data_IF_417986201806
#
_entry.id   IF_417986201806
#
_cell.length_a   1.000
_cell.length_b   1.000
_cell.length_c   1.000
_cell.angle_alpha   90.00
_cell.angle_beta   90.00
_cell.angle_gamma   90.00
#
_symmetry.space_group_name_H-M   'P 1'
#
loop_
_entity.id
_entity.type
_entity.pdbx_description
1 polymer ?
#
# COMPACT_ATOMS: atom_id res chain seq x y z
N UNK A 1 18.86 -17.62 8.50
CA UNK A 1 19.48 -16.51 6.77
C UNK A 1 18.37 -15.28 6.76
N UNK A 2 18.42 -14.88 6.49
CA UNK A 2 17.58 -13.41 6.33
C UNK A 2 16.41 -14.05 5.24
N UNK A 3 15.25 -13.62 5.59
CA UNK A 3 14.18 -13.97 4.66
C UNK A 3 12.78 -13.22 4.73
N UNK A 4 12.13 -13.24 4.25
CA UNK A 4 10.75 -13.05 4.21
C UNK A 4 9.35 -13.71 5.11
N UNK A 5 9.59 -12.88 6.50
CA UNK A 5 8.55 -13.84 7.40
C UNK A 5 6.91 -13.68 6.90
N UNK A 6 7.03 -12.51 6.61
CA UNK A 6 5.70 -12.33 6.28
C UNK A 6 4.99 -11.59 5.28
N UNK A 7 3.75 -11.34 4.51
CA UNK A 7 3.52 -10.16 3.26
C UNK A 7 2.56 -9.61 3.64
N UNK A 8 1.98 -8.71 2.79
CA UNK A 8 0.43 -7.78 2.84
C UNK A 8 0.82 -7.27 1.80
N UNK A 9 -0.93 -6.79 1.21
CA UNK A 9 -1.23 -6.37 0.00
C UNK A 9 -2.42 -5.42 0.02
N UNK A 10 -2.51 -4.49 -0.79
CA UNK A 10 -3.32 -3.83 -0.67
C UNK A 10 -3.81 -2.76 -2.05
N UNK A 11 -5.18 -2.72 -2.09
CA UNK A 11 -5.58 -2.20 -3.40
C UNK A 11 -6.68 -1.46 -3.13
N UNK A 12 -6.67 0.01 -3.68
CA UNK A 12 -8.40 0.45 -3.32
C UNK A 12 -9.24 0.16 -3.61
N UNK A 13 -10.53 0.78 -3.26
CA UNK A 13 -11.65 0.15 -3.16
C UNK A 13 -12.31 0.06 -4.89
N UNK A 14 -11.84 1.12 -5.40
CA UNK A 14 -12.42 1.65 -6.81
C UNK A 14 -11.38 1.30 -7.98
N UNK A 15 -12.46 1.13 -9.11
CA UNK A 15 -11.78 0.57 -10.34
C UNK A 15 -12.33 2.14 -11.50
N UNK A 16 -11.47 2.08 -12.01
CA UNK A 16 -12.12 2.87 -13.11
C UNK A 16 -11.57 2.05 -14.44
N UNK A 17 -12.82 2.08 -15.27
CA UNK A 17 -12.59 1.12 -16.17
C UNK A 17 -11.93 2.09 -17.91
N UNK A 18 -11.19 1.29 -18.68
CA UNK A 18 -10.16 2.31 -19.47
C UNK A 18 -11.38 2.34 -20.58
N UNK A 19 -12.61 2.01 -20.97
CA UNK A 19 -13.29 2.39 -21.30
C UNK A 19 -13.71 3.67 -21.18
N UNK A 20 -14.31 4.31 -19.69
CA UNK A 20 -14.90 5.71 -19.57
C UNK A 20 -13.88 6.12 -20.13
N UNK A 21 -12.19 6.40 -19.86
CA UNK A 21 -11.20 7.25 -19.85
C UNK A 21 -11.30 7.62 -21.40
N UNK A 22 -11.60 6.61 -22.31
CA UNK A 22 -11.74 6.28 -23.87
C UNK A 22 -12.88 7.22 -24.39
N UNK A 23 -13.93 6.95 -24.00
CA UNK A 23 -15.34 8.23 -23.98
C UNK A 23 -15.27 9.42 -23.39
N UNK A 24 -14.29 9.68 -22.65
CA UNK A 24 -14.29 10.63 -21.60
C UNK A 24 -13.13 11.81 -22.80
N UNK A 25 -12.02 11.30 -23.60
CA UNK A 25 -11.33 11.71 -24.67
C UNK A 25 -12.08 11.51 -26.09
N UNK A 26 -12.63 10.90 -26.44
CA UNK A 26 -13.10 10.04 -27.76
C UNK A 26 -11.77 9.55 -28.64
N UNK A 27 -11.35 8.45 -27.76
CA UNK A 27 -10.28 7.49 -27.95
C UNK A 27 -10.88 6.40 -27.70
N UNK A 28 -9.69 4.89 -27.86
CA UNK A 28 -9.63 3.95 -27.43
C UNK A 28 -8.62 3.62 -26.17
N UNK A 29 -8.88 3.43 -24.87
CA UNK A 29 -7.89 3.21 -24.15
C UNK A 29 -7.95 2.18 -23.75
N UNK A 30 -8.16 0.75 -24.60
CA UNK A 30 -7.89 -0.72 -24.64
C UNK A 30 -8.85 -1.24 -23.66
N UNK A 31 -9.02 -2.66 -23.36
CA UNK A 31 -9.69 -3.27 -22.58
C UNK A 31 -9.03 -3.39 -21.11
N UNK A 32 -10.37 -3.62 -20.02
CA UNK A 32 -9.32 -3.88 -18.56
C UNK A 32 -9.94 -2.42 -17.55
N UNK A 33 -9.03 -2.45 -16.73
CA UNK A 33 -9.45 -1.25 -15.57
C UNK A 33 -8.30 -0.98 -14.87
N UNK A 34 -8.36 -0.03 -14.22
CA UNK A 34 -6.76 0.45 -13.05
C UNK A 34 -7.95 0.62 -11.93
N UNK A 35 -6.73 0.14 -11.08
CA UNK A 35 -7.25 1.37 -9.41
C UNK A 35 -6.78 2.38 -9.53
N UNK A 36 -7.84 2.75 -8.63
CA UNK A 36 -7.81 4.31 -7.99
C UNK A 36 -8.53 4.47 -6.99
N UNK A 37 -7.25 5.25 -5.90
CA UNK A 37 -7.22 5.58 -4.41
C UNK A 37 -8.27 6.70 -4.30
N UNK A 38 -9.16 6.44 -3.48
CA UNK A 38 -10.66 7.33 -3.09
C UNK A 38 -9.77 8.55 -2.86
N UNK A 39 -10.75 9.49 -2.92
CA UNK A 39 -10.18 10.89 -2.47
C UNK A 39 -9.14 11.13 -0.92
N UNK A 40 -9.72 10.32 -0.20
CA UNK A 40 -9.28 10.32 1.18
C UNK A 40 -8.20 9.10 1.11
N UNK A 41 -7.47 8.36 0.43
CA UNK A 41 -6.58 7.86 0.16
C UNK A 41 -5.30 8.37 -0.51
N UNK A 42 -3.72 8.24 -0.18
CA UNK A 42 -2.87 8.35 0.01
C UNK A 42 -1.34 6.92 -0.35
N UNK A 43 -0.79 7.45 -0.94
CA UNK A 43 0.31 6.35 -0.62
C UNK A 43 1.06 5.85 1.05
N UNK A 44 0.71 6.71 1.82
CA UNK A 44 0.59 6.74 3.50
C UNK A 44 -0.31 5.72 4.03
N UNK A 45 -1.52 6.12 3.49
CA UNK A 45 -2.81 5.01 4.33
C UNK A 45 -2.35 3.69 3.39
N UNK A 46 -2.73 4.04 2.18
CA UNK A 46 -2.32 2.22 1.00
C UNK A 46 -1.34 1.71 2.28
N UNK A 47 0.32 2.51 2.27
CA UNK A 47 0.62 1.80 3.07
C UNK A 47 0.47 0.94 4.44
N UNK A 48 0.13 1.55 5.34
CA UNK A 48 -0.85 1.27 6.71
C UNK A 48 -1.61 0.08 6.33
N UNK A 49 -2.12 0.42 5.45
CA UNK A 49 -3.76 -1.26 5.27
C UNK A 49 -2.33 -2.52 4.93
N UNK A 50 -1.56 -2.03 4.06
CA UNK A 50 -0.50 -3.17 3.35
C UNK A 50 -0.11 -4.12 4.74
N UNK A 51 0.72 -3.03 5.48
CA UNK A 51 0.94 -3.41 7.03
C UNK A 51 0.48 -4.05 7.76
N UNK A 52 -0.94 -3.29 7.70
CA UNK A 52 -2.10 -4.15 9.18
C UNK A 52 -2.41 -5.50 8.66
N UNK A 53 -1.97 -5.88 6.88
CA UNK A 53 -2.11 -6.83 6.16
C UNK A 53 -1.05 -8.11 7.09
N UNK A 54 0.29 -7.44 6.71
CA UNK A 54 1.26 -7.77 6.75
C UNK A 54 1.66 -8.82 8.14
N UNK A 55 1.09 -7.69 9.60
CA UNK A 55 1.32 -8.22 10.37
C UNK A 55 0.15 -8.68 11.55
N UNK A 56 -1.03 -9.05 10.19
CA UNK A 56 -2.02 -10.13 11.12
C UNK A 56 -1.60 -10.71 11.57
N UNK A 57 -1.91 -11.05 13.18
CA UNK A 57 -1.01 -12.27 14.01
C UNK A 57 0.15 -12.12 14.25
N UNK A 58 0.89 -11.20 14.21
CA UNK A 58 1.90 -10.68 14.52
C UNK A 58 2.52 -9.88 15.76
N UNK A 59 3.50 -10.20 16.56
CA UNK A 59 3.99 -9.49 17.61
C UNK A 59 4.68 -8.33 16.94
N UNK A 60 4.37 -7.27 17.32
CA UNK A 60 5.06 -5.79 16.65
C UNK A 60 6.39 -5.25 17.57
N UNK A 61 6.38 -5.72 18.77
CA UNK A 61 7.35 -5.68 19.58
C UNK A 61 9.06 -5.67 19.27
N UNK A 62 9.17 -6.76 18.62
CA UNK A 62 10.33 -7.30 17.61
C UNK A 62 10.76 -6.82 16.68
N UNK A 63 9.86 -5.49 16.01
CA UNK A 63 10.30 -5.08 14.72
C UNK A 63 10.90 -3.71 15.30
N UNK A 64 12.25 -4.07 14.41
CA UNK A 64 13.48 -2.75 14.92
C UNK A 64 13.68 -1.76 13.93
N UNK A 65 12.97 -1.72 12.55
CA UNK A 65 12.53 -0.92 11.53
C UNK A 65 11.48 -1.05 11.01
N UNK A 66 11.28 0.07 10.22
CA UNK A 66 10.87 0.24 9.15
C UNK A 66 11.05 1.20 7.70
N UNK A 67 10.74 0.25 6.73
CA UNK A 67 11.46 1.22 5.36
C UNK A 67 9.88 1.59 4.72
N UNK A 68 10.04 2.86 4.05
CA UNK A 68 9.04 2.40 3.23
C UNK A 68 9.90 3.49 1.92
N UNK A 69 9.03 2.77 0.75
CA UNK A 69 9.32 3.04 -0.66
C UNK A 69 8.22 3.68 -1.10
N UNK A 70 8.27 4.86 -2.37
CA UNK A 70 7.04 5.73 -2.35
C UNK A 70 8.05 6.27 -3.54
N UNK A 71 7.39 6.30 -4.74
CA UNK A 71 7.66 7.95 -5.61
C UNK A 71 6.82 9.17 -5.65
N UNK A 72 5.46 8.62 -4.77
CA UNK A 72 4.83 9.57 -4.48
C UNK A 72 4.30 9.52 -2.75
N UNK A 73 5.50 9.57 -1.86
CA UNK A 73 5.26 10.11 -0.71
C UNK A 73 4.43 11.73 -0.46
N UNK A 74 3.21 11.52 0.58
CA UNK A 74 2.75 13.00 0.83
C UNK A 74 3.36 14.20 1.08
N UNK A 75 4.82 13.99 1.86
CA UNK A 75 5.47 15.03 2.05
C UNK A 75 6.64 14.79 1.07
N UNK A 76 7.34 16.33 0.76
CA UNK A 76 8.69 16.34 0.31
C UNK A 76 10.11 16.19 1.31
N UNK A 77 9.26 16.94 2.20
CA UNK A 77 10.13 16.77 3.72
C UNK A 77 9.30 16.73 4.99
N UNK A 78 9.18 15.03 5.32
CA UNK A 78 8.85 14.67 6.20
C UNK A 78 8.63 13.34 6.54
N UNK A 79 9.28 12.50 7.19
CA UNK A 79 9.49 11.17 6.78
C UNK A 79 8.24 10.26 6.99
N UNK A 80 7.71 9.96 5.66
CA UNK A 80 6.54 8.77 5.58
C UNK A 80 6.47 8.11 6.67
N UNK A 81 7.48 7.19 6.81
CA UNK A 81 7.91 5.54 7.60
C UNK A 81 7.68 6.20 8.78
N UNK A 82 7.95 7.37 9.69
CA UNK A 82 8.00 7.22 10.77
C UNK A 82 6.71 7.76 11.39
N UNK A 83 5.29 8.51 10.62
CA UNK A 83 4.17 8.20 10.30
C UNK A 83 3.21 6.99 9.89
N UNK A 84 3.60 6.20 9.06
CA UNK A 84 3.21 4.23 9.21
C UNK A 84 3.60 4.11 10.28
N UNK A 85 4.87 4.09 10.51
CA UNK A 85 4.81 3.28 11.92
C UNK A 85 4.22 3.89 13.36
N UNK A 86 3.93 4.80 13.53
CA UNK A 86 2.69 5.16 14.34
C UNK A 86 1.53 4.38 14.64
N UNK A 87 1.02 4.34 12.96
CA UNK A 87 -0.37 4.24 12.70
C UNK A 87 -0.27 2.90 12.31
N UNK A 88 0.95 1.67 12.32
CA UNK A 88 0.89 0.69 12.88
C UNK A 88 1.19 0.15 13.99
N UNK A 89 0.87 1.22 14.84
CA UNK A 89 1.45 0.66 16.60
C UNK A 89 3.08 0.37 16.67
N UNK A 90 3.79 0.54 15.97
CA UNK A 90 5.18 0.19 15.88
C UNK A 90 5.82 0.42 17.55
N UNK A 91 6.56 -0.19 18.31
CA UNK A 91 7.92 0.61 19.29
C UNK A 91 8.06 2.04 18.64
N UNK A 92 8.84 3.11 19.50
CA UNK A 92 9.32 3.87 19.17
C UNK A 92 10.42 3.93 18.93
N UNK A 93 11.91 2.64 19.62
CA UNK A 93 12.91 2.49 19.40
C UNK A 93 12.94 1.58 18.26
N UNK A 94 12.92 2.10 17.08
CA UNK A 94 12.62 1.48 15.71
C UNK A 94 13.84 2.47 14.62
N UNK A 95 14.29 2.32 14.32
CA UNK A 95 14.78 2.83 13.02
C UNK A 95 14.43 3.02 11.67
N UNK A 96 13.57 4.34 11.04
CA UNK A 96 12.82 4.50 9.86
C UNK A 96 13.33 5.27 8.34
N UNK A 97 13.15 4.73 7.83
CA UNK A 97 13.91 5.66 6.36
C UNK A 97 12.67 5.51 5.28
N UNK A 98 12.61 6.47 4.26
CA UNK A 98 12.20 6.77 3.22
C UNK A 98 13.28 6.61 1.97
N UNK A 99 13.00 5.70 1.35
CA UNK A 99 13.53 5.07 0.03
C UNK A 99 12.41 6.21 -1.25
N UNK A 100 13.13 6.77 -2.00
CA UNK A 100 12.25 7.55 -3.05
C UNK A 100 12.85 7.56 -4.35
N UNK A 101 12.57 7.96 -5.06
CA UNK A 101 13.21 8.89 -6.57
C UNK A 101 13.33 7.74 -7.40
N UNK A 102 12.85 6.45 -7.03
CA UNK A 102 13.03 5.26 -7.95
C UNK A 102 12.03 4.26 -8.11
N UNK A 103 11.25 3.90 -9.30
CA UNK A 103 10.50 2.53 -9.12
C UNK A 103 10.87 1.53 -8.65
N UNK A 104 12.63 1.33 -8.44
CA UNK A 104 12.95 0.32 -7.54
C UNK A 104 12.97 0.42 -6.50
N UNK A 105 12.66 1.35 -5.65
CA UNK A 105 12.68 1.66 -4.47
C UNK A 105 12.42 0.89 -3.64
N UNK A 106 11.28 0.18 -3.59
CA UNK A 106 10.46 -1.42 -3.25
C UNK A 106 12.06 -2.32 -3.02
N UNK A 107 12.25 -2.85 -3.96
CA UNK A 107 13.54 -3.83 -3.91
C UNK A 107 14.63 -3.26 -3.38
N UNK A 108 15.23 -1.86 -3.51
CA UNK A 108 16.39 -1.20 -2.77
C UNK A 108 15.98 -1.16 -1.25
N UNK A 109 14.72 -0.69 -0.67
CA UNK A 109 14.59 -1.09 0.70
C UNK A 109 14.40 -2.46 1.18
N UNK A 110 14.31 -3.41 0.54
CA UNK A 110 14.26 -5.10 0.97
C UNK A 110 15.73 -5.14 1.08
N UNK A 111 16.79 -4.78 -0.17
CA UNK A 111 17.69 -5.45 -0.10
C UNK A 111 18.57 -4.85 1.46
N UNK A 112 18.25 -3.33 1.91
CA UNK A 112 18.72 -3.21 3.53
C UNK A 112 18.14 -3.39 4.43
N UNK A 113 16.71 -3.91 4.03
CA UNK A 113 16.02 -4.72 5.28
C UNK A 113 16.99 -5.87 5.34
N UNK A 114 17.51 -6.94 4.53
CA UNK A 114 17.59 -8.16 4.18
C UNK A 114 19.54 -7.78 5.13
N UNK A 115 20.19 -6.74 4.64
CA UNK A 115 21.47 -6.72 5.35
C UNK A 115 21.44 -6.18 6.98
N UNK A 116 20.31 -5.18 7.06
CA UNK A 116 20.11 -4.76 8.76
C UNK A 116 20.00 -6.46 9.36
N UNK A 117 19.05 -7.09 8.85
CA UNK A 117 18.92 -8.14 9.85
C UNK A 117 20.17 -9.17 9.76
N UNK A 118 20.84 -9.03 8.45
CA UNK A 118 22.06 -10.05 8.32
C UNK A 118 23.14 -9.34 9.38
N UNK A 119 23.61 -8.44 9.29
CA UNK A 119 24.14 -7.56 10.77
C UNK A 119 23.92 -7.45 11.54
N UNK A 120 22.26 -8.21 12.35
CA UNK A 120 21.28 -8.19 13.70
C UNK A 120 21.52 -7.16 14.22
N UNK A 121 21.81 -5.63 13.49
CA UNK A 121 20.98 -4.59 14.00
C UNK A 121 19.62 -4.70 14.42
N UNK A 122 18.91 -5.20 13.65
CA UNK A 122 17.25 -5.57 14.27
C UNK A 122 16.97 -6.89 13.73
N UNK A 123 16.00 -7.85 14.81
CA UNK A 123 15.64 -8.49 14.43
C UNK A 123 14.79 -9.15 13.45
N UNK A 124 14.05 -7.81 12.93
CA UNK A 124 12.71 -7.96 11.99
C UNK A 124 13.09 -6.58 11.63
N UNK A 125 12.59 -6.42 10.33
CA UNK A 125 12.10 -5.29 9.18
C UNK A 125 11.32 -5.19 8.64
N UNK A 126 10.22 -4.12 8.53
CA UNK A 126 8.90 -4.16 7.89
C UNK A 126 9.40 -3.20 7.00
N UNK A 127 9.10 -3.76 5.32
CA UNK A 127 9.22 -3.25 3.87
C UNK A 127 8.10 -2.94 3.58
N UNK A 128 8.01 -1.66 3.08
CA UNK A 128 6.61 -0.92 2.73
C UNK A 128 6.80 -0.32 1.51
N UNK A 129 6.16 -0.94 0.45
CA UNK A 129 6.15 -0.07 -0.90
C UNK A 129 4.73 0.11 -1.36
N UNK A 130 4.65 1.79 -1.77
CA UNK A 130 3.41 2.30 -1.76
C UNK A 130 3.30 3.49 -3.18
N UNK A 131 2.33 3.37 -3.63
CA UNK A 131 2.84 4.59 -4.67
C UNK A 131 0.84 4.70 -4.64
N UNK A 132 0.86 6.40 -4.81
CA UNK A 132 -0.73 6.63 -5.81
C UNK A 132 -0.17 7.82 -6.71
N UNK A 133 -0.07 7.13 -7.78
CA UNK A 133 0.81 7.77 -9.08
C UNK A 133 -0.72 8.57 -10.34
N UNK A 134 0.05 9.74 -10.10
CA UNK A 134 -0.98 10.98 -11.17
C UNK A 134 -0.27 10.99 -12.80
N UNK A 135 -1.24 10.88 -13.64
CA UNK A 135 -0.81 10.88 -14.67
C UNK A 135 -1.47 11.85 -15.35
N UNK A 136 -1.18 12.60 -16.31
CA UNK A 136 -1.87 13.54 -17.04
C UNK A 136 -3.19 13.17 -17.80
N UNK A 137 -4.51 14.05 -17.54
CA UNK A 137 -5.27 13.49 -18.28
C UNK A 137 -5.12 13.30 -19.81
N UNK A 138 -5.48 12.31 -20.76
CA UNK A 138 -5.55 11.96 -22.09
C UNK A 138 -3.60 11.76 -22.48
N UNK A 139 -3.44 11.65 -21.43
CA UNK A 139 -2.14 10.90 -21.62
C UNK A 139 -1.92 9.48 -21.47
N UNK A 140 -0.43 8.73 -22.36
CA UNK A 140 -0.24 7.43 -22.88
C UNK A 140 -0.68 6.80 -21.21
N UNK A 141 -0.21 7.13 -20.32
CA UNK A 141 0.24 6.55 -19.00
C UNK A 141 -1.15 6.67 -18.14
N UNK A 142 -2.63 7.79 -18.40
CA UNK A 142 -3.63 7.23 -17.96
C UNK A 142 -4.03 6.14 -17.91
N UNK A 143 -4.26 5.31 -18.65
CA UNK A 143 -4.80 3.99 -19.04
C UNK A 143 -3.67 3.19 -18.22
N UNK A 144 -2.72 3.17 -18.11
CA UNK A 144 -1.67 2.51 -17.51
C UNK A 144 -1.89 2.63 -15.76
N UNK A 145 -1.61 3.67 -15.26
CA UNK A 145 -0.94 3.79 -13.72
C UNK A 145 -2.06 3.24 -12.90
N UNK A 146 -1.76 3.28 -11.52
CA UNK A 146 -3.04 2.37 -10.80
C UNK A 146 -1.94 2.95 -9.67
N UNK A 147 -2.86 2.54 -8.21
CA UNK A 147 -2.77 2.87 -7.22
C UNK A 147 -2.81 1.51 -6.18
N UNK A 148 -2.08 1.32 -5.41
CA UNK A 148 -1.43 0.39 -4.47
C UNK A 148 -0.66 0.34 -3.70
N UNK A 149 -0.43 -1.11 -2.52
CA UNK A 149 0.52 -1.21 -2.13
C UNK A 149 1.45 -2.31 -1.34
N UNK A 150 2.41 -3.17 -1.28
CA UNK A 150 2.56 -3.93 -0.83
C UNK A 150 3.71 -4.32 0.48
N UNK A 151 3.82 -4.74 1.23
CA UNK A 151 4.33 -4.50 2.43
C UNK A 151 4.93 -6.44 2.91
N UNK A 152 6.56 -6.63 3.06
CA UNK A 152 7.02 -7.66 3.68
C UNK A 152 7.88 -7.57 5.03
N UNK A 153 7.81 -8.26 5.65
CA UNK A 153 8.85 -8.59 7.02
C UNK A 153 9.51 -9.18 6.97
N UNK A 154 10.76 -8.53 6.71
CA UNK A 154 12.09 -9.51 6.71
C UNK A 154 12.55 -9.52 7.76
N UNK A 155 13.24 -10.72 8.27
CA UNK A 155 13.63 -11.54 9.78
C UNK A 155 14.69 -13.15 9.09
N UNK A 156 14.85 -13.40 10.58
CA UNK A 156 15.79 -14.63 10.46
C UNK A 156 14.98 -15.77 11.03
N UNK A 157 14.04 -15.73 11.54
CA UNK A 157 13.24 -16.70 12.37
C UNK A 157 11.68 -16.87 11.45
N UNK A 158 11.17 -18.43 11.12
CA UNK A 158 9.93 -18.81 10.85
C UNK A 158 10.31 -17.82 9.38
N UNK A 159 10.99 -17.78 8.76
CA UNK A 159 11.36 -17.73 7.27
C UNK A 159 10.49 -18.16 6.53
N UNK A 160 8.97 -17.66 5.90
CA UNK A 160 8.40 -18.09 4.80
C UNK A 160 9.37 -18.46 3.40
N UNK A 161 9.98 -17.10 3.51
CA UNK A 161 10.66 -17.37 1.78
C UNK A 161 12.31 -16.85 2.00
N UNK A 162 13.15 -17.91 1.61
CA UNK A 162 14.45 -17.47 1.96
C UNK A 162 15.07 -16.96 0.68
N UNK A 163 16.38 -16.16 0.71
CA UNK A 163 16.80 -15.22 -0.03
C UNK A 163 17.94 -15.70 -0.83
N UNK A 164 17.83 -16.83 -1.40
CA UNK A 164 18.77 -17.65 -1.96
C UNK A 164 20.21 -16.91 -2.76
N UNK A 165 19.74 -16.24 -3.38
CA UNK A 165 20.77 -15.05 -4.60
C UNK A 165 20.36 -14.13 -4.98
N UNK A 166 21.04 -12.70 -5.32
CA UNK A 166 20.59 -11.88 -5.64
C UNK A 166 21.80 -11.41 -7.01
N UNK A 167 21.26 -10.07 -7.55
CA UNK A 167 22.36 -9.93 -8.25
C UNK A 167 21.34 -7.96 -8.68
N UNK A 168 22.36 -7.32 -8.98
CA UNK A 168 21.74 -5.88 -9.13
C UNK A 168 23.36 -5.35 -9.56
N UNK A 169 22.29 -4.10 -10.30
CA UNK A 169 23.38 -3.14 -11.39
C UNK A 169 22.37 -1.76 -11.07
N UNK A 170 23.34 -0.61 -11.28
CA UNK A 170 22.50 0.85 -11.23
C UNK A 170 22.95 1.36 -12.48
N UNK A 171 22.11 2.11 -13.23
CA UNK A 171 22.23 2.74 -14.74
C UNK A 171 21.53 3.92 -14.59
N UNK A 172 21.97 4.55 -14.77
CA UNK A 172 21.76 6.70 -15.05
C UNK A 172 20.72 6.58 -16.37
N UNK A 173 20.08 5.33 -16.53
CA UNK A 173 19.38 5.46 -17.81
C UNK A 173 18.15 6.28 -18.01
N UNK A 174 17.43 7.76 -18.59
CA UNK A 174 16.51 8.15 -18.48
C UNK A 174 15.20 7.52 -19.17
N UNK A 175 14.53 7.34 -18.16
CA UNK A 175 13.19 6.57 -18.99
C UNK A 175 11.70 7.21 -18.47
N UNK A 176 11.59 7.16 -17.10
CA UNK A 176 10.49 8.14 -16.71
C UNK A 176 11.18 8.88 -15.73
N UNK A 177 10.67 10.10 -15.71
CA UNK A 177 11.09 11.24 -14.43
C UNK A 177 9.92 12.37 -14.32
N UNK A 178 9.84 12.85 -13.45
CA UNK A 178 9.25 14.02 -12.59
C UNK A 178 10.04 15.14 -11.98
N UNK A 179 9.99 16.55 -12.48
CA UNK A 179 11.07 17.57 -11.79
C UNK A 179 10.28 17.82 -10.77
N UNK A 180 10.83 18.56 -9.45
CA UNK A 180 10.29 19.31 -8.56
C UNK A 180 9.23 19.62 -9.01
N UNK A 181 7.43 20.49 -7.96
CA UNK A 181 6.61 20.45 -8.12
C UNK A 181 5.88 20.05 -9.45
N UNK A 182 5.74 19.20 -9.71
CA UNK A 182 5.63 18.59 -11.36
C UNK A 182 4.36 17.97 -10.67
N UNK A 183 3.69 17.84 -11.23
CA UNK A 183 1.92 16.35 -10.79
C UNK A 183 2.31 15.49 -11.57
N UNK A 184 2.48 15.60 -13.02
CA UNK A 184 2.58 14.46 -13.81
C UNK A 184 3.98 14.22 -14.52
N UNK A 185 4.17 12.22 -14.68
CA UNK A 185 5.19 11.79 -15.25
C UNK A 185 5.90 12.24 -16.67
N UNK A 186 7.08 12.25 -17.18
CA UNK A 186 6.96 12.42 -18.13
C UNK A 186 8.18 11.63 -19.10
N UNK A 187 8.04 10.93 -20.10
CA UNK A 187 8.89 10.35 -21.06
C UNK A 187 9.11 10.69 -22.45
N UNK A 188 10.60 10.23 -23.11
CA UNK A 188 11.00 10.49 -24.31
C UNK A 188 11.18 9.58 -25.23
N UNK A 189 11.58 9.27 -26.62
CA UNK A 189 11.62 8.65 -27.21
C UNK A 189 10.82 6.96 -26.41
N UNK A 190 9.68 6.78 -26.60
CA UNK A 190 9.31 5.79 -25.97
C UNK A 190 10.04 4.64 -26.59
N UNK A 191 10.41 3.82 -27.70
CA UNK A 191 10.68 3.08 -28.44
C UNK A 191 11.88 2.75 -27.65
N UNK A 192 13.03 3.59 -27.71
CA UNK A 192 14.41 3.39 -27.75
C UNK A 192 14.30 3.44 -26.04
N UNK A 193 13.77 4.04 -24.98
CA UNK A 193 13.86 4.05 -23.37
C UNK A 193 13.64 2.68 -23.06
N UNK A 194 12.24 2.01 -23.82
CA UNK A 194 11.59 0.36 -23.73
C UNK A 194 12.92 -0.41 -24.12
N UNK A 195 13.68 -0.05 -25.73
CA UNK A 195 14.39 -1.39 -26.06
C UNK A 195 16.02 -1.47 -25.17
N UNK A 196 16.55 0.32 -25.43
CA UNK A 196 17.96 -0.10 -25.00
C UNK A 196 17.61 -0.21 -22.71
N UNK A 197 16.77 0.68 -22.16
CA UNK A 197 16.40 0.61 -21.07
C UNK A 197 15.67 -0.41 -20.82
N UNK A 198 14.39 -0.79 -20.40
CA UNK A 198 14.01 -1.56 -19.88
C UNK A 198 14.37 -3.43 -20.25
N UNK A 199 14.48 -3.72 -22.01
CA UNK A 199 14.28 -4.77 -22.31
C UNK A 199 15.46 -5.44 -22.25
N UNK A 200 16.81 -4.59 -22.63
CA UNK A 200 18.67 -4.46 -22.65
C UNK A 200 19.08 -4.86 -20.93
N UNK A 201 18.86 -3.76 -19.94
CA UNK A 201 18.87 -3.94 -18.68
C UNK A 201 18.37 -5.05 -18.16
N UNK A 202 16.91 -5.57 -17.94
CA UNK A 202 16.49 -6.86 -17.60
C UNK A 202 17.11 -8.25 -18.00
N UNK A 203 17.65 -8.10 -19.54
CA UNK A 203 17.95 -9.73 -20.18
C UNK A 203 19.42 -9.32 -19.34
N UNK A 204 20.14 -8.34 -19.50
CA UNK A 204 21.04 -8.26 -18.86
C UNK A 204 21.86 -8.83 -17.39
N UNK A 205 20.86 -7.96 -16.42
CA UNK A 205 20.74 -8.52 -15.32
C UNK A 205 20.17 -10.24 -14.95
N UNK A 206 19.62 -10.32 -15.35
CA UNK A 206 18.82 -11.94 -15.61
C UNK A 206 19.61 -13.05 -15.96
N UNK A 207 20.33 -12.55 -17.10
CA UNK A 207 21.68 -13.52 -17.67
C UNK A 207 22.94 -13.78 -17.08
N UNK A 208 23.20 -12.28 -16.17
CA UNK A 208 24.39 -12.37 -15.40
C UNK A 208 23.99 -12.91 -13.81
N UNK A 209 22.53 -13.10 -13.04
CA UNK A 209 22.23 -13.98 -11.89
C UNK A 209 22.28 -15.48 -12.54
N UNK A 210 21.47 -15.84 -13.73
CA UNK A 210 21.91 -17.07 -14.21
C UNK A 210 23.17 -17.40 -14.07
N UNK A 211 24.72 -16.20 -14.54
CA UNK A 211 25.96 -17.00 -15.12
C UNK A 211 26.15 -17.21 -13.44
N UNK A 212 25.87 -15.82 -12.66
CA UNK A 212 26.38 -16.10 -11.07
C UNK A 212 26.30 -17.11 -10.49
N UNK A 213 24.68 -17.74 -10.32
CA UNK A 213 24.25 -18.82 -9.63
C UNK A 213 24.06 -20.51 -10.34
N UNK A 214 24.67 -20.33 -11.89
CA UNK A 214 24.43 -21.30 -12.24
C UNK A 214 23.26 -22.29 -12.23
N UNK A 215 21.81 -21.19 -12.84
CA UNK A 215 21.02 -21.17 -12.28
C UNK A 215 20.30 -21.42 -14.17
N UNK A 216 19.42 -21.78 -14.73
CA UNK A 216 18.65 -21.54 -16.02
C UNK A 216 16.87 -21.58 -15.92
N UNK A 217 16.34 -21.27 -16.44
CA UNK A 217 15.04 -20.70 -16.73
C UNK A 217 13.87 -22.33 -15.94
N UNK A 218 14.40 -23.41 -16.39
CA UNK A 218 13.67 -24.38 -15.79
C UNK A 218 13.90 -24.96 -14.35
N UNK A 219 14.91 -23.83 -13.68
CA UNK A 219 15.15 -24.20 -12.58
C UNK A 219 13.99 -23.23 -11.37
N UNK A 220 13.29 -22.67 -12.03
CA UNK A 220 12.31 -21.59 -11.02
C UNK A 220 10.60 -22.36 -11.42
N UNK A 221 9.87 -22.45 -10.45
CA UNK A 221 8.52 -22.41 -10.83
C UNK A 221 7.83 -21.21 -11.08
N UNK A 222 8.13 -20.00 -10.61
CA UNK A 222 7.56 -18.63 -11.04
C UNK A 222 8.81 -17.35 -11.38
N UNK A 223 8.19 -16.93 -12.58
CA UNK A 223 8.84 -15.62 -12.78
C UNK A 223 7.77 -14.14 -12.21
N UNK A 224 8.33 -13.93 -11.31
CA UNK A 224 7.68 -12.32 -11.25
C UNK A 224 8.62 -10.98 -11.78
N UNK A 225 8.10 -10.55 -12.68
CA UNK A 225 8.73 -9.86 -13.27
C UNK A 225 8.10 -8.41 -13.65
N UNK A 226 8.70 -7.34 -13.49
CA UNK A 226 8.43 -5.90 -13.22
C UNK A 226 8.00 -6.00 -15.22
N UNK A 227 7.23 -4.67 -15.40
CA UNK A 227 7.46 -4.39 -16.86
C UNK A 227 6.39 -2.93 -17.15
N UNK A 228 6.81 -2.32 -18.11
CA UNK A 228 6.33 -0.97 -18.44
C UNK A 228 4.64 -1.22 -19.20
N UNK A 229 4.72 -2.38 -19.78
CA UNK A 229 3.29 -2.50 -20.29
C UNK A 229 3.13 -3.88 -20.29
N UNK A 230 2.00 -4.59 -21.04
CA UNK A 230 1.92 -6.29 -20.92
C UNK A 230 2.50 -6.44 -22.60
N UNK A 231 2.86 -5.80 -23.19
CA UNK A 231 3.91 -5.91 -24.83
C UNK A 231 5.24 -6.42 -24.32
N UNK A 232 6.03 -5.52 -23.39
CA UNK A 232 7.41 -5.42 -23.19
C UNK A 232 7.37 -6.67 -21.96
N UNK A 233 6.40 -6.58 -21.14
CA UNK A 233 6.34 -8.04 -20.70
C UNK A 233 6.37 -9.36 -21.47
N UNK A 234 5.54 -9.60 -22.21
CA UNK A 234 5.25 -10.77 -22.99
C UNK A 234 6.89 -11.06 -23.75
N UNK A 235 7.41 -9.93 -24.33
CA UNK A 235 8.86 -9.79 -25.05
C UNK A 235 9.83 -10.48 -23.97
N UNK A 236 10.23 -9.68 -22.90
CA UNK A 236 11.02 -9.96 -22.04
C UNK A 236 11.06 -11.50 -21.77
N UNK A 237 10.27 -12.36 -20.87
CA UNK A 237 9.18 -13.58 -20.82
C UNK A 237 9.98 -14.40 -21.71
N UNK A 238 9.53 -14.25 -23.19
CA UNK A 238 10.23 -15.33 -24.26
C UNK A 238 11.71 -14.87 -24.48
N UNK A 239 12.13 -13.84 -23.99
CA UNK A 239 13.45 -13.51 -24.82
C UNK A 239 14.14 -14.37 -23.67
N UNK A 240 13.58 -14.97 -21.93
CA UNK A 240 14.50 -14.95 -20.94
C UNK A 240 14.26 -16.51 -20.91
N UNK A 241 13.34 -17.13 -21.68
CA UNK A 241 12.95 -18.87 -22.14
C UNK A 241 12.21 -19.20 -21.02
N UNK A 242 11.10 -18.28 -20.55
CA UNK A 242 10.30 -18.56 -19.21
C UNK A 242 8.69 -19.24 -20.39
N UNK A 243 7.94 -20.51 -19.67
CA UNK A 243 6.57 -20.58 -20.17
C UNK A 243 6.04 -19.62 -20.17
N UNK A 244 5.40 -18.77 -20.81
CA UNK A 244 3.96 -17.48 -20.43
C UNK A 244 3.29 -18.04 -19.83
N UNK A 245 2.74 -19.26 -19.70
CA UNK A 245 1.59 -20.18 -19.55
C UNK A 245 1.36 -20.76 -17.81
N UNK A 246 2.77 -21.56 -17.71
CA UNK A 246 2.97 -21.89 -16.17
C UNK A 246 4.13 -21.39 -15.29
N UNK A 247 4.82 -20.26 -16.39
CA UNK A 247 5.79 -20.13 -14.82
C UNK A 247 5.62 -18.96 -14.96
N UNK A 248 5.23 -18.28 -15.60
CA UNK A 248 4.85 -16.35 -15.14
C UNK A 248 3.84 -15.93 -14.51
N UNK A 249 3.91 -14.80 -13.42
CA UNK A 249 2.81 -14.68 -12.57
C UNK A 249 2.12 -13.89 -13.39
N UNK A 250 0.68 -13.96 -13.60
CA UNK A 250 0.10 -13.17 -14.23
C UNK A 250 0.11 -11.21 -13.41
N UNK A 251 0.45 -10.44 -14.66
CA UNK A 251 0.33 -9.16 -14.30
C UNK A 251 -0.38 -8.55 -14.04
N UNK A 252 -0.65 -7.28 -13.29
CA UNK A 252 -1.65 -6.41 -13.00
C UNK A 252 -2.17 -5.63 -13.83
N UNK A 253 -1.65 -5.45 -14.72
CA UNK A 253 -1.98 -4.84 -15.58
C UNK A 253 -3.77 -4.05 -16.44
N UNK A 254 -4.38 -5.55 -16.12
CA UNK A 254 -5.69 -5.11 -16.81
C UNK A 254 -6.61 -5.15 -15.48
N UNK A 255 -6.62 -5.30 -14.35
CA UNK A 255 -7.05 -4.90 -13.08
C UNK A 255 -6.52 -4.15 -12.29
N UNK A 256 -5.51 -3.78 -11.93
CA UNK A 256 -4.90 -2.42 -11.00
C UNK A 256 -4.50 -1.82 -12.06
N UNK A 257 -3.89 -1.97 -13.13
CA UNK A 257 -2.68 -1.08 -13.52
C UNK A 257 -1.35 -0.93 -13.11
N UNK A 258 -0.03 -0.25 -13.23
CA UNK A 258 0.86 -0.14 -13.00
C UNK A 258 1.10 1.18 -11.80
N UNK A 259 1.37 0.74 -10.76
CA UNK A 259 1.63 0.95 -8.95
C UNK A 259 2.83 1.48 -8.68
N UNK A 260 3.68 1.80 -10.11
CA UNK A 260 5.13 1.83 -9.44
C UNK A 260 5.61 1.48 -8.90
N UNK A 261 6.51 1.96 -7.53
CA UNK A 261 7.84 1.30 -6.66
C UNK A 261 6.38 -0.04 -5.81
N UNK A 262 5.46 -0.16 -5.67
CA UNK A 262 4.48 -1.35 -5.18
C UNK A 262 4.17 -1.97 -6.19
N UNK A 263 4.46 -1.90 -7.68
CA UNK A 263 4.10 -3.09 -8.72
C UNK A 263 4.56 -4.35 -8.46
N UNK A 264 5.90 -3.94 -8.77
CA UNK A 264 6.40 -5.78 -8.33
C UNK A 264 6.68 -6.21 -7.09
N UNK A 265 6.70 -5.42 -6.26
CA UNK A 265 6.21 -6.11 -5.04
C UNK A 265 4.92 -6.87 -4.39
N UNK A 266 3.94 -6.06 -5.38
CA UNK A 266 2.36 -6.17 -5.19
C UNK A 266 2.14 -7.74 -6.17
N UNK A 267 3.08 -7.72 -7.04
CA UNK A 267 2.81 -9.24 -7.98
C UNK A 267 3.60 -10.17 -7.20
N UNK A 268 5.15 -10.04 -6.23
CA UNK A 268 5.40 -10.96 -5.46
C UNK A 268 4.44 -12.01 -4.64
N UNK A 269 3.68 -10.71 -3.81
CA UNK A 269 3.03 -10.98 -3.25
C UNK A 269 1.43 -11.73 -3.80
N UNK A 270 1.16 -11.61 -4.85
CA UNK A 270 -0.35 -12.21 -5.53
C UNK A 270 0.62 -13.85 -5.88
N UNK A 271 2.39 -13.95 -6.43
CA UNK A 271 2.88 -15.04 -6.71
C UNK A 271 3.21 -15.72 -5.30
N UNK A 272 3.19 -15.18 -3.90
CA UNK A 272 2.86 -15.99 -2.59
C UNK A 272 2.09 -16.24 -2.00
N UNK A 273 0.97 -15.73 -2.53
CA UNK A 273 -0.80 -16.35 -2.24
C UNK A 273 -1.09 -17.36 -2.92
N UNK A 274 -0.14 -18.37 -3.82
CA UNK A 274 -0.22 -19.31 -4.38
C UNK A 274 1.03 -20.36 -4.80
N UNK A 275 1.65 -19.58 -3.81
CA UNK A 275 2.98 -20.24 -3.90
C UNK A 275 3.12 -21.75 -2.78
N UNK A 276 3.87 -22.79 -3.10
CA UNK A 276 4.17 -24.16 -2.17
C UNK A 276 5.49 -24.17 -1.88
N UNK A 277 5.63 -25.18 -0.62
CA UNK A 277 6.57 -25.46 -0.21
C UNK A 277 7.53 -26.09 -1.21
N UNK A 278 8.89 -25.67 -1.26
CA UNK A 278 9.77 -26.04 -2.27
C UNK A 278 9.56 -25.24 -4.07
N UNK A 279 8.76 -24.50 -3.88
CA UNK A 279 8.28 -23.68 -5.37
C UNK A 279 10.02 -22.42 -5.40
N UNK A 280 10.31 -22.26 -5.95
CA UNK A 280 11.74 -21.02 -6.38
C UNK A 280 11.16 -20.43 -7.41
N UNK A 281 11.17 -18.83 -6.88
CA UNK A 281 10.70 -17.61 -7.63
C UNK A 281 11.83 -16.79 -8.08
N UNK A 282 11.86 -16.28 -9.18
CA UNK A 282 12.77 -15.35 -10.00
C UNK A 282 12.23 -13.98 -9.74
N UNK A 283 12.16 -13.22 -8.89
CA UNK A 283 11.67 -11.61 -8.50
C UNK A 283 12.70 -11.04 -9.39
N UNK A 284 12.20 -10.15 -10.22
CA UNK A 284 12.89 -9.25 -10.83
C UNK A 284 12.21 -8.07 -11.06
N UNK A 285 13.19 -6.52 -10.37
CA UNK A 285 12.60 -5.14 -10.75
C UNK A 285 13.93 -4.22 -11.63
N UNK A 286 13.04 -3.36 -12.10
CA UNK A 286 13.48 -2.53 -12.66
C UNK A 286 13.37 -0.77 -12.76
N UNK A 287 14.16 -0.40 -12.39
CA UNK A 287 13.82 1.11 -12.44
C UNK A 287 15.21 1.78 -12.01
N UNK A 288 16.40 2.66 -12.79
CA UNK A 288 17.27 3.27 -12.59
C UNK A 288 18.63 2.00 -12.77
N UNK A 289 18.28 0.77 -12.97
CA UNK A 289 19.27 -0.40 -13.28
C UNK A 289 18.15 -1.46 -12.65
N UNK A 290 18.41 -2.77 -12.36
CA UNK A 290 18.00 -3.88 -12.15
C UNK A 290 18.07 -4.90 -10.30
N UNK A 291 17.07 -5.04 -9.93
CA UNK A 291 17.46 -6.16 -8.84
C UNK A 291 16.77 -7.33 -9.21
N UNK A 292 17.51 -8.64 -9.48
CA UNK A 292 17.00 -9.64 -9.63
C UNK A 292 17.40 -10.70 -8.29
N UNK A 293 16.21 -11.23 -7.38
CA UNK A 293 16.07 -12.02 -6.54
C UNK A 293 16.01 -13.62 -6.87
N UNK A 294 16.83 -15.04 -6.45
CA UNK A 294 16.12 -16.22 -6.27
C UNK A 294 15.81 -16.40 -5.06
N UNK A 295 14.55 -16.77 -4.83
CA UNK A 295 13.52 -16.69 -3.96
C UNK A 295 13.45 -18.44 -3.55
N UNK A 296 13.39 -18.61 -2.63
CA UNK A 296 13.13 -20.63 -2.33
C UNK A 296 11.91 -20.17 -1.51
N UNK A 297 10.66 -21.03 -1.36
CA UNK A 297 9.55 -21.07 -0.54
C UNK A 297 9.63 -22.40 0.36
N UNK A 298 9.69 -21.77 1.94
CA UNK A 298 9.80 -22.93 2.68
C UNK A 298 8.04 -23.46 3.04
N UNK A 299 8.17 -24.21 4.15
CA UNK A 299 7.15 -24.83 5.04
C UNK A 299 6.59 -23.92 5.47
N UNK A 300 7.20 -22.61 5.93
CA UNK A 300 6.16 -21.63 6.87
C UNK A 300 5.37 -20.72 6.20
N UNK A 301 5.59 -21.05 4.78
CA UNK A 301 4.87 -20.63 3.72
C UNK A 301 2.95 -20.67 4.14
N UNK A 302 3.23 -21.75 4.64
CA UNK A 302 1.78 -22.29 5.01
C UNK A 302 1.11 -21.54 6.14
N UNK A 303 1.76 -20.83 7.41
CA UNK A 303 1.06 -20.49 8.01
C UNK A 303 1.18 -18.90 8.45
N UNK A 304 0.85 -18.47 7.04
CA UNK A 304 0.89 -16.98 6.55
C UNK A 304 -0.16 -16.78 5.66
N UNK A 305 -1.09 -18.01 5.30
CA UNK A 305 -1.86 -17.72 4.35
C UNK A 305 -3.16 -17.30 4.69
N UNK A 306 -3.28 -16.68 6.05
CA UNK A 306 -4.14 -16.01 6.85
C UNK A 306 -4.05 -13.95 6.40
N UNK A 307 -4.01 -14.04 4.93
CA UNK A 307 -3.68 -12.49 5.03
C UNK A 307 -5.07 -12.36 3.37
N UNK A 308 -5.20 -10.72 3.30
CA UNK A 308 -6.52 -10.24 2.32
C UNK A 308 -5.16 -10.34 1.08
N UNK A 309 -4.07 -9.93 1.11
CA UNK A 309 -3.24 -10.12 -0.13
C UNK A 309 -3.61 -9.32 -1.29
N UNK A 310 -3.60 -9.67 -2.35
CA UNK A 310 -3.83 -9.46 -3.64
C UNK A 310 -5.05 -9.85 -3.75
N UNK A 311 -5.24 -11.30 -3.99
CA UNK A 311 -6.69 -11.92 -4.33
C UNK A 311 -7.87 -11.61 -3.53
N UNK A 312 -8.10 -10.88 -2.79
CA UNK A 312 -8.90 -10.17 -1.64
C UNK A 312 -9.67 -9.23 -2.42
N UNK A 313 -8.25 -8.53 -2.47
CA UNK A 313 -8.67 -7.09 -3.36
C UNK A 313 -9.13 -6.84 -4.78
N UNK A 314 -8.87 -7.83 -5.52
CA UNK A 314 -9.36 -7.93 -6.49
C UNK A 314 -10.86 -8.34 -6.73
N UNK A 315 -11.10 -9.14 -6.00
CA UNK A 315 -12.38 -10.04 -5.49
C UNK A 315 -14.04 -9.14 -5.22
N UNK A 316 -13.42 -7.55 -3.61
CA UNK A 316 -13.65 -7.09 -3.26
C UNK A 316 -13.78 -5.48 -3.68
N UNK A 317 -13.89 -5.45 -5.00
CA UNK A 317 -13.86 -4.24 -6.07
C UNK A 317 -14.96 -3.17 -5.65
N UNK A 318 -14.93 -2.31 -6.45
CA UNK A 318 -16.20 -0.98 -6.78
C UNK A 318 -15.92 -0.60 -8.15
N UNK A 319 -16.70 -0.50 -9.08
CA UNK A 319 -16.81 0.16 -10.50
C UNK A 319 -16.90 1.95 -10.34
N UNK A 320 -15.89 3.02 -10.64
CA UNK A 320 -16.21 3.98 -10.53
C UNK A 320 -17.40 4.09 -11.70
N UNK A 321 -18.48 5.32 -11.42
CA UNK A 321 -19.63 5.12 -12.40
C UNK A 321 -19.49 6.08 -13.40
N UNK A 322 -18.11 7.14 -13.10
CA UNK A 322 -18.32 8.01 -14.64
C UNK A 322 -16.64 8.67 -14.43
N UNK A 323 -15.77 9.27 -15.49
CA UNK A 323 -14.96 9.69 -15.68
C UNK A 323 -15.19 10.41 -14.25
N UNK A 324 -15.81 11.92 -14.48
CA UNK A 324 -15.74 13.09 -13.77
C UNK A 324 -15.68 12.55 -12.33
N UNK A 325 -16.24 11.49 -11.94
CA UNK A 325 -15.82 11.03 -10.61
C UNK A 325 -14.04 10.71 -9.92
N UNK A 326 -13.71 9.68 -11.11
CA UNK A 326 -12.20 9.85 -11.16
C UNK A 326 -11.60 11.28 -10.77
N UNK A 327 -11.34 12.42 -11.49
CA UNK A 327 -11.56 13.69 -11.84
C UNK A 327 -11.54 14.08 -10.69
N UNK A 328 -12.20 14.22 -9.94
CA UNK A 328 -13.26 14.75 -8.84
C UNK A 328 -12.13 13.69 -7.79
N UNK A 329 -12.16 12.74 -7.50
CA UNK A 329 -10.85 11.42 -6.34
C UNK A 329 -9.87 12.18 -6.81
N UNK A 330 -9.21 12.55 -8.05
CA UNK A 330 -7.69 12.89 -8.13
C UNK A 330 -7.66 13.83 -8.18
N UNK A 331 -8.42 15.21 -8.11
CA UNK A 331 -8.13 16.15 -7.69
C UNK A 331 -7.34 16.76 -9.47
N UNK A 332 -7.95 16.51 -10.35
CA UNK A 332 -7.70 16.37 -11.67
C UNK A 332 -7.86 18.07 -12.42
N UNK A 333 -8.77 18.53 -11.60
CA UNK A 333 -9.20 20.05 -12.31
C UNK A 333 -8.88 20.84 -11.30
N UNK A 334 -8.91 22.50 -11.46
CA UNK A 334 -9.52 23.61 -10.25
C UNK A 334 -10.85 23.35 -10.08
N UNK A 335 -10.95 23.36 -9.05
CA UNK A 335 -12.56 23.70 -8.49
C UNK A 335 -12.52 25.84 -7.68
N UNK A 336 -13.87 26.26 -7.77
CA UNK A 336 -13.80 26.81 -7.11
C UNK A 336 -13.35 26.78 -5.40
N UNK A 337 -13.04 27.82 -5.16
CA UNK A 337 -11.91 27.96 -3.57
C UNK A 337 -13.12 27.71 -2.97
N UNK A 338 -13.14 27.28 -1.65
CA UNK A 338 -14.06 27.00 -0.36
C UNK A 338 -14.03 28.67 0.42
N UNK A 339 -15.18 29.02 0.86
CA UNK A 339 -15.96 30.20 0.93
C UNK A 339 -15.43 30.37 2.36
N UNK A 340 -14.67 28.82 3.30
CA UNK A 340 -14.60 29.20 4.46
C UNK A 340 -12.64 28.24 4.80
N UNK A 341 -11.68 28.89 4.78
CA UNK A 341 -11.00 28.18 4.77
C UNK A 341 -10.87 26.77 5.81
N UNK A 342 -10.10 26.02 5.25
CA UNK A 342 -10.02 24.73 5.85
C UNK A 342 -9.59 24.65 7.12
N UNK A 343 -9.86 23.99 8.35
CA UNK A 343 -9.22 23.50 9.59
C UNK A 343 -8.05 23.84 9.95
N UNK A 344 -7.40 24.29 10.61
CA UNK A 344 -5.73 24.14 11.02
C UNK A 344 -5.75 23.40 12.11
N UNK A 345 -4.60 22.62 12.24
CA UNK A 345 -4.74 21.43 12.97
C UNK A 345 -3.55 21.99 13.74
N UNK A 346 -3.63 22.08 15.33
CA UNK A 346 -2.84 22.66 16.49
C UNK A 346 -1.94 21.63 16.51
N UNK A 347 -0.49 21.79 16.07
CA UNK A 347 0.27 21.31 16.38
C UNK A 347 1.29 20.72 17.90
N UNK A 348 1.00 21.48 18.46
CA UNK A 348 0.74 20.80 20.38
C UNK A 348 -0.59 20.43 20.58
N UNK A 349 -1.51 20.25 20.38
CA UNK A 349 -2.86 18.97 19.94
C UNK A 349 -2.66 17.90 19.78
N UNK A 350 -1.98 17.71 18.39
CA UNK A 350 -1.80 16.71 17.25
C UNK A 350 -0.64 15.54 18.36
N UNK A 351 0.51 16.54 19.13
CA UNK A 351 1.57 15.85 19.64
C UNK A 351 1.15 15.26 20.81
N UNK A 352 0.42 16.07 21.97
CA UNK A 352 -0.21 15.65 22.87
C UNK A 352 -1.01 14.52 22.65
N UNK A 353 -1.93 14.18 21.63
CA UNK A 353 -2.69 13.61 21.31
C UNK A 353 -2.50 12.17 20.47
N UNK A 354 -1.03 12.16 20.37
CA UNK A 354 -0.59 11.56 19.18
C UNK A 354 -0.83 9.89 19.44
N UNK A 355 -1.28 9.41 20.64
CA UNK A 355 -1.59 8.19 20.84
C UNK A 355 -2.94 7.75 19.89
N UNK A 356 -3.99 8.29 20.91
CA UNK A 356 -5.43 8.49 20.14
C UNK A 356 -5.65 9.18 18.88
N UNK A 357 -4.90 9.75 18.27
CA UNK A 357 -5.04 10.25 16.83
C UNK A 357 -4.31 9.13 15.91
N UNK A 358 -3.30 9.05 15.69
CA UNK A 358 -2.40 8.14 14.93
C UNK A 358 -2.26 6.51 15.34
N UNK A 359 -2.31 6.52 16.90
CA UNK A 359 -2.15 4.92 17.00
C UNK A 359 -3.30 4.24 17.11
N UNK A 360 -5.03 5.11 17.53
CA UNK A 360 -5.72 5.01 18.11
C UNK A 360 -5.76 4.05 19.38
N UNK A 361 -5.12 4.85 20.21
CA UNK A 361 -5.63 4.21 21.52
C UNK A 361 -6.66 5.23 21.98
N UNK A 362 -7.76 3.68 22.68
CA UNK A 362 -8.62 3.95 23.91
C UNK A 362 -7.73 4.07 25.06
N UNK A 363 -8.82 3.97 26.43
CA UNK A 363 -8.30 3.26 27.63
C UNK A 363 -9.16 2.61 28.34
N UNK A 364 -8.54 1.40 29.46
CA UNK A 364 -9.46 0.75 29.37
C UNK A 364 -8.91 0.61 31.71
N UNK A 365 -10.38 1.05 31.56
CA UNK A 365 -10.39 1.28 33.10
C UNK A 365 -9.99 -0.13 34.09
N UNK A 366 -8.68 -0.22 34.92
CA UNK A 366 -8.22 -1.48 35.47
C UNK A 366 -8.96 -1.62 36.70
N UNK A 367 -10.09 -0.96 36.85
CA UNK A 367 -11.31 -1.48 38.23
C UNK A 367 -12.47 -2.77 37.60
N UNK A 368 -13.22 -1.73 36.45
CA UNK A 368 -14.04 -2.22 36.21
C UNK A 368 -14.20 -2.85 34.92
N UNK A 369 -12.95 -2.77 33.72
CA UNK A 369 -12.46 -3.26 32.39
C UNK A 369 -13.35 -2.32 31.39
N UNK A 370 -14.43 -1.20 31.70
CA UNK A 370 -14.92 -0.41 30.38
C UNK A 370 -13.66 0.21 29.75
N UNK A 371 -14.08 0.13 28.35
CA UNK A 371 -13.03 0.91 27.36
C UNK A 371 -14.05 1.95 27.03
N UNK A 372 -12.75 2.83 26.84
CA UNK A 372 -13.45 4.14 26.71
C UNK A 372 -12.52 4.82 25.40
N UNK A 373 -12.94 5.76 24.41
CA UNK A 373 -12.70 6.53 23.66
C UNK A 373 -13.64 8.09 23.31
N UNK A 374 -12.55 9.01 23.23
CA UNK A 374 -11.60 9.30 23.86
C UNK A 374 -10.59 9.44 25.08
N UNK A 375 -9.73 9.50 25.26
CA UNK A 375 -9.05 8.84 26.34
C UNK A 375 -9.26 9.88 27.59
N UNK A 376 -9.74 9.77 28.81
CA UNK A 376 -10.41 10.72 29.48
C UNK A 376 -9.61 10.03 31.00
N UNK A 377 -9.48 10.79 32.41
CA UNK A 377 -9.51 11.06 33.77
C UNK A 377 -10.19 9.96 34.18
N UNK A 378 -11.12 10.14 33.89
CA UNK A 378 -12.30 9.35 34.61
C UNK A 378 -12.73 8.57 34.04
N UNK A 379 -13.58 7.09 34.59
CA UNK A 379 -13.78 6.04 33.86
C UNK A 379 -16.00 6.63 33.57
N UNK A 380 -16.15 6.72 32.65
CA UNK A 380 -17.41 6.76 32.55
C UNK A 380 -18.56 6.16 33.14
N UNK A 381 -18.01 4.76 33.94
CA UNK A 381 -18.98 3.68 34.51
C UNK A 381 -18.88 3.88 36.08
N UNK A 382 -17.64 3.57 36.31
CA UNK A 382 -16.92 3.28 37.70
C UNK A 382 -16.55 4.76 38.67
N UNK A 383 -16.53 5.22 37.68
CA UNK A 383 -15.89 7.01 38.09
C UNK A 383 -14.80 6.96 38.64
N UNK A 384 -13.95 5.85 38.40
CA UNK A 384 -12.28 5.60 38.96
C UNK A 384 -11.50 6.72 38.25
N UNK A 385 -10.55 7.26 38.97
CA UNK A 385 -9.96 8.89 38.34
C UNK A 385 -8.82 7.90 38.34
N UNK A 386 -8.02 8.16 37.15
CA UNK A 386 -6.38 7.85 36.97
C UNK A 386 -5.76 6.75 36.57
N UNK A 387 -6.68 5.89 36.87
CA UNK A 387 -6.62 4.26 37.33
C UNK A 387 -6.59 3.33 35.13
N UNK A 388 -5.91 3.44 34.90
CA UNK A 388 -6.51 3.18 33.58
C UNK A 388 -5.17 2.55 32.51
N UNK A 389 -5.14 1.43 31.76
CA UNK A 389 -3.96 1.39 30.93
C UNK A 389 -4.85 1.35 29.48
N UNK A 390 -3.55 1.99 28.71
CA UNK A 390 -3.69 2.48 27.04
C UNK A 390 -3.68 0.61 26.20
N UNK A 391 -4.78 0.65 25.38
CA UNK A 391 -5.55 0.13 24.55
C UNK A 391 -5.58 0.30 23.11
N UNK A 392 -5.53 -0.64 21.85
CA UNK A 392 -5.26 -0.29 20.61
C UNK A 392 -6.72 -0.98 20.35
N UNK A 393 -7.48 -0.01 19.68
CA UNK A 393 -8.77 0.07 19.26
C UNK A 393 -8.68 -0.42 17.39
N UNK A 394 -7.53 0.49 16.94
CA UNK A 394 -7.33 0.51 15.46
C UNK A 394 -7.28 -1.34 14.40
N UNK A 395 -7.19 -2.16 15.00
CA UNK A 395 -7.47 -3.38 15.05
C UNK A 395 -8.80 -3.99 15.11
N UNK A 396 -9.46 -3.26 15.69
CA UNK A 396 -10.77 -3.83 16.18
C UNK A 396 -11.96 -3.60 15.44
N UNK A 397 -12.89 -4.66 14.84
CA UNK A 397 -14.13 -4.45 14.35
C UNK A 397 -15.04 -3.67 15.41
N UNK A 398 -16.03 -3.32 14.41
CA UNK A 398 -17.32 -2.88 15.62
C UNK A 398 -18.12 -3.13 14.01
N UNK A 399 -19.67 -2.61 15.11
CA UNK A 399 -21.07 -1.98 14.89
C UNK A 399 -21.12 -0.82 14.68
N UNK A 400 -22.28 -0.35 13.41
CA UNK A 400 -22.47 1.31 13.38
C UNK A 400 -23.82 1.16 14.62
N UNK A 401 -23.39 1.60 15.29
CA UNK A 401 -24.81 2.00 16.34
C UNK A 401 -25.86 3.01 15.93
N UNK A 402 -25.35 4.39 15.24
CA UNK A 402 -25.95 5.39 14.45
C UNK A 402 -25.14 5.75 13.52
N UNK A 403 -26.09 6.39 12.76
CA UNK A 403 -25.55 7.40 11.41
C UNK A 403 -26.57 8.28 11.15
N UNK A 404 -25.96 9.61 10.77
CA UNK A 404 -26.19 10.54 10.02
C UNK A 404 -25.84 11.00 7.96
N UNK A 405 -26.93 11.05 7.15
CA UNK A 405 -26.07 11.54 5.94
C UNK A 405 -26.19 13.21 5.69
N UNK A 406 -25.09 13.53 5.52
CA UNK A 406 -25.22 14.88 5.19
C UNK A 406 -25.00 15.29 3.41
N UNK A 407 -26.05 15.82 2.30
CA UNK A 407 -26.26 15.20 1.27
C UNK A 407 -25.70 17.11 0.93
N UNK A 408 -25.14 17.83 1.83
CA UNK A 408 -24.57 19.99 1.39
C UNK A 408 -23.03 19.72 2.00
N UNK A 409 -22.46 18.61 2.83
CA UNK A 409 -20.97 18.49 3.15
C UNK A 409 -20.00 18.95 1.77
N UNK A 410 -19.39 20.00 1.79
CA UNK A 410 -17.77 20.15 1.09
C UNK A 410 -16.85 18.88 1.14
N UNK A 411 -17.50 17.98 0.67
CA UNK A 411 -16.07 17.03 0.30
C UNK A 411 -16.78 15.87 -0.84
N UNK A 412 -15.38 15.37 -1.73
CA UNK A 412 -15.41 14.67 -2.65
C UNK A 412 -16.53 13.77 -3.26
N UNK A 413 -16.91 13.20 -2.08
CA UNK A 413 -17.88 12.08 -2.20
C UNK A 413 -19.26 12.43 -1.16
N UNK A 414 -20.44 12.92 -1.91
CA UNK A 414 -22.05 12.48 -1.11
C UNK A 414 -22.40 11.56 -1.35
N UNK A 415 -23.51 11.62 -0.02
CA UNK A 415 -23.55 12.82 1.17
C UNK A 415 -22.34 11.78 2.30
N UNK A 416 -21.76 12.97 2.48
CA UNK A 416 -21.01 12.82 3.99
C UNK A 416 -21.57 11.66 5.05
N UNK A 417 -21.08 10.85 5.40
CA UNK A 417 -21.87 9.60 6.40
C UNK A 417 -20.71 9.79 7.72
N UNK A 418 -21.36 10.19 8.91
CA UNK A 418 -21.32 10.29 9.73
C UNK A 418 -21.70 8.93 10.80
N UNK A 419 -20.45 8.49 11.43
CA UNK A 419 -21.49 7.27 12.75
C UNK A 419 -20.54 7.31 13.87
N UNK A 420 -21.47 6.74 14.76
CA UNK A 420 -21.23 6.39 16.07
C UNK A 420 -21.05 4.46 15.88
N UNK A 421 -19.66 3.89 15.83
CA UNK A 421 -19.52 2.87 16.09
C UNK A 421 -19.35 2.55 17.48
N UNK A 422 -19.86 0.87 17.55
CA UNK A 422 -19.54 -0.01 18.88
C UNK A 422 -18.41 -1.03 18.67
N UNK A 423 -17.30 -0.95 19.27
CA UNK A 423 -16.05 -1.82 18.74
C UNK A 423 -16.39 -2.79 19.76
N UNK A 424 -15.91 -4.30 19.17
CA UNK A 424 -15.58 -5.19 19.68
C UNK A 424 -14.60 -5.11 20.70
N UNK A 425 -14.88 -5.69 21.96
CA UNK A 425 -14.48 -5.78 23.57
C UNK A 425 -14.68 -4.53 24.07
N UNK A 426 -15.39 -3.41 23.71
CA UNK A 426 -15.82 -2.39 23.84
C UNK A 426 -15.09 -0.76 23.54
N UNK A 427 -15.67 0.62 23.96
CA UNK A 427 -15.31 1.17 23.45
C UNK A 427 -16.53 2.04 22.16
N UNK A 428 -16.71 3.23 22.24
CA UNK A 428 -17.81 3.89 21.38
C UNK A 428 -16.98 5.05 20.55
N UNK A 429 -17.00 4.79 19.28
CA UNK A 429 -16.08 5.54 18.66
C UNK A 429 -16.72 6.33 17.54
N UNK A 430 -16.99 7.78 17.54
CA UNK A 430 -17.42 9.02 16.41
C UNK A 430 -16.50 8.71 15.13
N UNK A 431 -16.99 9.10 14.29
CA UNK A 431 -15.77 8.91 12.84
C UNK A 431 -16.95 8.91 11.47
N UNK A 432 -16.10 9.04 10.47
CA UNK A 432 -16.83 8.72 8.99
C UNK A 432 -17.00 7.26 8.66
N UNK A 433 -17.74 7.36 7.52
CA UNK A 433 -17.49 5.93 6.77
C UNK A 433 -17.30 6.28 5.48
N UNK A 434 -15.96 6.20 4.89
CA UNK A 434 -15.64 5.65 3.72
C UNK A 434 -15.84 4.49 3.02
N UNK A 435 -14.97 4.41 1.45
CA UNK A 435 -15.29 3.19 1.04
C UNK A 435 -16.55 2.65 0.88
N UNK A 436 -17.53 3.44 0.93
CA UNK A 436 -19.11 3.04 0.93
C UNK A 436 -20.09 2.93 -0.48
N UNK A 437 -21.35 2.05 -0.14
CA UNK A 437 -22.35 2.74 -1.08
C UNK A 437 -23.20 3.23 0.16
N UNK A 438 -23.57 4.59 0.30
CA UNK A 438 -24.85 5.38 0.90
C UNK A 438 -26.03 4.50 0.70
N UNK A 439 -26.01 3.74 -0.10
CA UNK A 439 -27.47 3.50 -0.21
C UNK A 439 -27.89 2.03 0.60
N UNK A 440 -27.02 1.21 1.33
CA UNK A 440 -26.78 0.14 1.75
C UNK A 440 -26.32 0.14 3.25
N UNK A 441 -25.68 1.70 4.06
CA UNK A 441 -25.32 2.43 5.41
C UNK A 441 -26.99 1.65 6.12
N UNK A 442 -26.32 0.85 6.79
CA UNK A 442 -27.60 0.54 7.80
C UNK A 442 -26.94 0.85 9.27
N UNK A 443 -27.99 0.59 9.91
CA UNK A 443 -27.57 0.39 11.84
C UNK A 443 -27.73 -1.17 12.14
N UNK A 444 -26.46 -1.10 12.61
CA UNK A 444 -26.29 -2.79 12.88
C UNK A 444 -25.02 -3.21 11.96
N UNK A 445 -24.83 -2.79 10.80
CA UNK A 445 -23.89 -3.19 9.79
C UNK A 445 -22.29 -2.62 10.85
N UNK A 446 -21.74 -4.46 10.18
CA UNK A 446 -20.13 -4.58 10.52
C UNK A 446 -19.46 -3.41 9.76
N UNK A 447 -18.29 -3.40 10.29
CA UNK A 447 -17.13 -2.19 9.82
C UNK A 447 -16.06 -2.61 10.77
N UNK A 448 -14.87 -2.32 10.02
CA UNK A 448 -13.72 -2.10 10.39
C UNK A 448 -13.40 -0.66 10.28
N UNK A 449 -11.79 -0.51 10.64
CA UNK A 449 -11.31 0.48 11.08
C UNK A 449 -10.41 0.76 10.21
N UNK A 450 -9.76 2.04 9.53
CA UNK A 450 -8.94 2.12 8.19
C UNK A 450 -8.53 3.94 8.43
N UNK A 451 -7.00 4.03 8.42
CA UNK A 451 -6.37 5.74 8.37
C UNK A 451 -6.99 6.07 6.96
N UNK A 452 -6.99 7.55 7.21
CA UNK A 452 -7.36 8.59 5.87
C UNK A 452 -6.67 9.46 5.92
N UNK A 453 -6.65 10.58 4.99
CA UNK A 453 -6.35 11.68 5.35
C UNK A 453 -7.72 12.61 5.38
N UNK A 454 -8.45 13.01 6.57
CA UNK A 454 -9.01 13.81 6.94
C UNK A 454 -9.75 15.42 5.86
N UNK A 455 -8.56 15.85 5.92
CA UNK A 455 -8.46 16.69 5.24
C UNK A 455 -7.09 17.69 5.22
N UNK A 456 -6.58 18.44 3.98
CA UNK A 456 -5.64 19.10 4.16
C UNK A 456 -5.47 20.75 5.23
N UNK A 457 -5.02 20.81 5.81
CA UNK A 457 -4.77 22.11 6.63
C UNK A 457 -3.36 23.11 6.88
N UNK A 458 -3.21 24.08 5.91
CA UNK A 458 -2.42 24.73 5.90
C UNK A 458 -1.00 23.88 5.35
N UNK A 459 -1.34 23.48 4.48
CA UNK A 459 0.21 22.44 4.19
C UNK A 459 0.37 20.72 4.93
N UNK A 460 -0.44 21.00 6.00
CA UNK A 460 -0.37 19.33 6.91
C UNK A 460 -1.66 18.55 6.58
N UNK A 461 -1.52 17.22 6.02
CA UNK A 461 -1.82 16.37 6.39
C UNK A 461 -2.82 15.95 7.24
N UNK A 462 -3.98 15.84 7.80
CA UNK A 462 -4.35 15.13 8.92
C UNK A 462 -5.22 14.29 8.55
N UNK A 463 -4.18 13.34 9.23
CA UNK A 463 -4.73 11.61 9.00
C UNK A 463 -5.13 11.00 10.79
N UNK A 464 -6.65 10.37 10.13
CA UNK A 464 -7.13 9.99 10.92
C UNK A 464 -7.89 8.69 10.79
N UNK A 465 -8.48 7.54 11.73
CA UNK A 465 -9.08 6.49 11.68
C UNK A 465 -10.46 6.52 11.46
N UNK A 466 -10.97 6.12 9.81
CA UNK A 466 -12.92 6.13 9.59
C UNK A 466 -13.08 4.56 9.60
N UNK A 467 -14.63 4.31 9.79
CA UNK A 467 -14.77 3.70 9.52
C UNK A 467 -14.95 2.84 8.16
N UNK A 468 -15.17 1.34 7.66
CA UNK A 468 -15.73 1.13 6.16
C UNK A 468 -16.32 0.13 6.83
N UNK A 469 -17.21 -0.46 5.38
CA UNK A 469 -17.91 -1.63 5.47
C UNK A 469 -16.61 -2.77 5.42
N UNK A 470 -17.15 -4.05 5.92
CA UNK A 470 -16.10 -5.07 5.87
C UNK A 470 -15.75 -5.41 4.08
N UNK A 471 -14.86 -5.72 4.04
CA UNK A 471 -14.93 -6.01 1.96
C UNK A 471 -14.73 -7.50 2.51
N UNK A 472 -16.03 -8.32 2.07
CA UNK A 472 -16.28 -9.22 1.45
C UNK A 472 -15.87 -10.19 0.24
#
# INVERSE_FOLDING_TARGET
MAGIVSYGGYIPLYRLSRELIGKAWMTTAGLGERSVANWDEDSLTMGVEACTDCLNGRERQAIGGLYFASTTPPYREKQTASIVAAASNLPREIFTADFTDSIRAGTSAMQVAIDTVKAGSAKEVLVVASDCRTAAPNSEFEPLFGDGAAAFLIGDSEVAVNIEGSYTFSSEFMDVWRLEGERFHRTWEDRFVQAEGYVAHVREAVSALFKKYGVTPKDFTKLVLYAPNARRHNEVVRNLGFDAKTQVQEPLFNTVGHTGAAFAPMMLVAALEEAKPGDRILYVNYGDGVDAYILGVTEQIENIRNRRGIKHHLASKSMLPTYEKYVRFRNLMEWEAERRPPDISSLPVLWRERNQILRLHGHKCRQCGTIQYPIQRVCTWCQTKDDFEEVRLSDKQGTIFTFSMDERAMVPELPNVICIVDLEGGGRFYTRVTDRDPGKIEVGMKVELTIRNMHDGSGLHNYFWLARPIRS
#
